data_IF_459513530690
#
_entry.id   IF_459513530690
#
_cell.length_a   1.000
_cell.length_b   1.000
_cell.length_c   1.000
_cell.angle_alpha   90.00
_cell.angle_beta   90.00
_cell.angle_gamma   90.00
#
_symmetry.space_group_name_H-M   'P 1'
#
loop_
_entity.id
_entity.type
_entity.pdbx_description
1 polymer ?
#
# COMPACT_ATOMS: atom_id res chain seq x y z
N UNK A 1 -13.04 -14.49 -12.00
CA UNK A 1 -13.03 -13.07 -12.70
C UNK A 1 -11.93 -12.50 -11.90
N UNK A 2 -10.93 -12.00 -12.03
CA UNK A 2 -10.08 -10.68 -11.27
C UNK A 2 -10.52 -9.82 -11.59
N UNK A 3 -10.88 -8.76 -11.03
CA UNK A 3 -11.56 -7.44 -10.94
C UNK A 3 -9.60 -6.68 -10.53
N UNK A 4 -9.72 -6.34 -11.60
CA UNK A 4 -8.05 -4.84 -11.29
C UNK A 4 -9.20 -4.17 -11.19
N UNK A 5 -8.37 -3.40 -9.83
CA UNK A 5 -8.81 -2.01 -9.14
C UNK A 5 -7.88 -1.53 -9.30
N UNK A 6 -8.31 -0.55 -10.07
CA UNK A 6 -7.61 0.83 -10.62
C UNK A 6 -7.48 1.68 -9.42
N UNK A 7 -6.27 2.06 -9.34
CA UNK A 7 -5.84 2.73 -8.14
C UNK A 7 -6.17 3.99 -8.53
N UNK A 8 -6.80 5.02 -8.11
CA UNK A 8 -6.89 6.71 -8.91
C UNK A 8 -5.55 7.45 -8.20
N UNK A 9 -5.27 8.72 -8.22
CA UNK A 9 -3.79 8.97 -8.14
C UNK A 9 -4.25 9.56 -6.49
N UNK A 10 -5.44 9.64 -6.21
CA UNK A 10 -5.14 10.11 -4.87
C UNK A 10 -5.85 9.15 -3.90
N UNK A 11 -6.24 8.40 -4.19
CA UNK A 11 -6.06 6.79 -3.36
C UNK A 11 -4.55 6.22 -3.34
N UNK A 12 -3.35 6.19 -4.33
CA UNK A 12 -1.74 6.10 -4.60
C UNK A 12 -1.43 7.31 -3.51
N UNK A 13 -1.64 8.47 -3.34
CA UNK A 13 -1.24 9.31 -2.50
C UNK A 13 -1.68 9.05 -0.97
N UNK A 14 -2.83 8.95 -0.65
CA UNK A 14 -3.08 8.65 0.52
C UNK A 14 -2.89 7.26 1.12
N UNK A 15 -2.27 6.10 0.34
CA UNK A 15 -1.81 5.25 0.45
C UNK A 15 -0.28 5.54 0.98
N UNK A 16 0.09 6.37 0.11
CA UNK A 16 1.68 6.90 0.40
C UNK A 16 1.68 7.39 1.84
N UNK A 17 0.83 8.21 2.29
CA UNK A 17 0.72 8.89 3.38
C UNK A 17 0.13 8.18 4.44
N UNK A 18 -0.67 7.30 4.45
CA UNK A 18 -1.08 6.33 5.53
C UNK A 18 0.83 5.22 5.66
N UNK A 19 1.05 4.59 4.47
CA UNK A 19 1.99 3.95 4.95
C UNK A 19 3.31 4.51 5.81
N UNK A 20 3.49 5.29 4.96
CA UNK A 20 5.13 6.36 5.59
C UNK A 20 4.93 6.78 7.20
N UNK A 21 3.87 6.82 7.58
CA UNK A 21 3.72 7.26 9.03
C UNK A 21 2.81 6.30 10.09
N UNK A 22 2.53 4.94 9.24
CA UNK A 22 1.87 4.31 10.40
C UNK A 22 3.08 3.38 10.70
N UNK A 23 3.16 3.04 12.54
CA UNK A 23 3.65 1.84 12.93
C UNK A 23 3.19 0.90 13.62
N UNK A 24 4.27 0.20 13.75
CA UNK A 24 3.16 -1.18 14.44
C UNK A 24 2.32 -0.86 15.82
N UNK A 25 3.08 -0.15 16.49
CA UNK A 25 2.86 0.96 17.60
C UNK A 25 1.18 1.43 17.70
N UNK A 26 0.84 2.10 16.47
CA UNK A 26 -0.25 2.68 15.73
C UNK A 26 -1.04 1.50 15.78
N UNK A 27 -1.02 0.61 14.96
CA UNK A 27 -1.55 -0.76 14.55
C UNK A 27 -1.91 -1.22 15.95
N UNK A 28 -1.00 -1.74 17.00
CA UNK A 28 -1.42 -2.18 18.08
C UNK A 28 -2.32 -1.45 19.04
N UNK A 29 -2.12 -0.02 18.81
CA UNK A 29 -3.15 0.72 19.65
C UNK A 29 -4.53 0.90 19.05
N UNK A 30 -4.80 0.43 17.63
CA UNK A 30 -6.05 0.64 16.90
C UNK A 30 -6.70 -0.91 17.46
N UNK A 31 -6.12 -1.71 17.96
CA UNK A 31 -6.22 -3.02 18.59
C UNK A 31 -6.22 -4.12 17.27
N UNK A 32 -5.51 -4.06 16.58
CA UNK A 32 -5.13 -4.94 15.78
C UNK A 32 -3.91 -6.19 16.24
N UNK A 33 -4.06 -7.18 15.69
CA UNK A 33 -3.45 -8.48 16.14
C UNK A 33 -2.06 -8.41 15.46
N UNK A 34 -1.16 -9.48 16.62
CA UNK A 34 0.07 -9.53 15.14
C UNK A 34 -0.40 -10.59 14.24
N UNK A 35 -1.46 -11.34 14.39
CA UNK A 35 -2.05 -11.54 12.58
C UNK A 35 -2.49 -10.40 11.69
N UNK A 36 -2.90 -9.63 12.10
CA UNK A 36 -3.19 -8.56 11.24
C UNK A 36 -2.20 -7.48 10.91
N UNK A 37 -1.38 -7.40 11.67
CA UNK A 37 -0.18 -6.84 11.51
C UNK A 37 1.11 -7.64 10.35
N UNK A 38 0.68 -8.53 10.63
CA UNK A 38 1.88 -9.26 9.36
C UNK A 38 1.01 -9.58 8.10
N UNK A 39 -0.57 -9.67 8.25
CA UNK A 39 -1.45 -9.52 6.77
C UNK A 39 -1.29 -7.65 6.43
N UNK A 40 -0.89 -6.99 7.04
CA UNK A 40 -0.91 -5.77 6.43
C UNK A 40 0.71 -5.48 6.23
N UNK A 41 1.53 -6.15 6.68
CA UNK A 41 2.32 -6.22 6.17
C UNK A 41 2.99 -6.25 4.75
N UNK A 42 2.02 -7.88 4.84
CA UNK A 42 1.72 -8.55 3.09
C UNK A 42 1.09 -7.12 2.13
N UNK A 43 0.31 -7.23 2.89
CA UNK A 43 -0.38 -6.36 1.68
C UNK A 43 0.54 -4.83 1.62
N UNK A 44 0.75 -4.47 2.36
CA UNK A 44 2.05 -2.85 1.92
C UNK A 44 2.50 -3.16 0.93
N UNK A 45 3.69 -4.56 0.98
CA UNK A 45 4.64 -4.41 0.20
C UNK A 45 4.14 -5.30 -1.04
N UNK A 46 2.71 -5.46 -1.64
CA UNK A 46 2.42 -5.83 -2.75
C UNK A 46 1.97 -4.50 -3.22
N UNK A 47 1.16 -3.61 -2.48
CA UNK A 47 0.59 -2.17 -3.13
C UNK A 47 2.41 -1.10 -3.20
N UNK A 48 3.10 -1.50 -2.57
CA UNK A 48 4.23 -0.82 -2.84
C UNK A 48 5.01 -0.99 -4.24
N UNK A 49 5.18 -2.89 -4.48
CA UNK A 49 5.73 -3.24 -5.59
C UNK A 49 4.37 -2.75 -6.93
N UNK A 50 3.43 -3.08 -6.63
CA UNK A 50 2.45 -2.20 -7.81
C UNK A 50 2.45 -0.80 -8.20
N UNK A 51 2.98 0.11 -7.17
CA UNK A 51 3.21 1.67 -7.16
C UNK A 51 4.44 1.39 -7.84
N UNK A 52 5.86 1.04 -7.56
CA UNK A 52 7.31 1.40 -8.12
C UNK A 52 6.43 0.68 -9.70
N UNK A 53 6.19 -0.51 -10.26
CA UNK A 53 5.67 -0.65 -11.62
C UNK A 53 4.98 0.40 -12.36
N UNK A 54 3.87 0.85 -11.29
CA UNK A 54 3.21 1.43 -12.31
C UNK A 54 4.51 3.43 -12.70
N UNK A 55 4.80 3.34 -11.65
CA UNK A 55 6.08 4.72 -11.77
C UNK A 55 6.84 4.14 -12.79
N UNK A 56 7.79 3.01 -12.94
CA UNK A 56 8.54 2.40 -13.99
C UNK A 56 7.93 2.33 -15.39
N UNK A 57 6.49 1.91 -15.77
CA UNK A 57 5.76 2.14 -17.14
C UNK A 57 5.46 4.05 -17.43
N UNK A 58 5.04 4.42 -16.57
CA UNK A 58 5.06 6.06 -16.70
C UNK A 58 6.12 6.52 -17.19
N UNK A 59 7.42 5.82 -16.65
CA UNK A 59 8.78 6.34 -16.76
C UNK A 59 9.64 6.09 -18.10
N UNK A 60 8.75 5.19 -18.98
CA UNK A 60 9.48 4.83 -20.25
C UNK A 60 8.95 5.40 -21.51
N UNK A 61 7.90 6.41 -21.65
CA UNK A 61 7.24 7.20 -22.64
C UNK A 61 7.61 8.63 -22.37
N UNK A 62 9.15 8.57 -21.49
CA UNK A 62 9.67 9.87 -21.98
C UNK A 62 10.89 10.25 -23.18
#
# INVERSE_FOLDING_TARGET
MMHEIELSAAAVLAAKKLFNHLTVDDLSAAGFTEEDEAAFGELYRGVQGYIEELEMTEGSEA
#
